data_IF_947560455752
#
_entry.id   IF_947560455752
#
_cell.length_a   1.000
_cell.length_b   1.000
_cell.length_c   1.000
_cell.angle_alpha   90.00
_cell.angle_beta   90.00
_cell.angle_gamma   90.00
#
_symmetry.space_group_name_H-M   'P 1'
#
loop_
_entity.id
_entity.type
_entity.pdbx_description
1 polymer ?
#
# COMPACT_ATOMS: atom_id res chain seq x y z
N UNK A 1 16.87 17.62 -25.95
CA UNK A 1 15.81 17.51 -26.53
C UNK A 1 15.25 16.34 -27.08
N UNK A 2 14.03 15.18 -26.31
CA UNK A 2 14.00 13.75 -27.26
C UNK A 2 13.45 13.73 -28.41
N UNK A 3 13.29 14.51 -29.24
CA UNK A 3 12.41 15.07 -30.36
C UNK A 3 12.11 13.76 -31.13
N UNK A 4 12.40 13.19 -31.56
CA UNK A 4 12.59 11.44 -31.99
C UNK A 4 11.23 10.81 -30.70
N UNK A 5 11.67 10.63 -29.59
CA UNK A 5 10.73 9.68 -28.67
C UNK A 5 9.39 10.01 -28.49
N UNK A 6 9.27 11.64 -28.75
CA UNK A 6 7.91 12.34 -28.59
C UNK A 6 7.27 12.22 -29.63
N UNK A 7 8.11 12.11 -30.67
CA UNK A 7 7.15 11.62 -32.49
C UNK A 7 6.39 10.17 -32.58
N UNK A 8 7.17 9.45 -31.76
CA UNK A 8 6.96 7.92 -32.05
C UNK A 8 5.55 7.87 -30.82
N UNK A 9 5.83 8.51 -29.62
CA UNK A 9 4.79 8.34 -28.75
C UNK A 9 3.26 9.07 -29.46
N UNK A 10 3.57 10.04 -30.23
CA UNK A 10 2.51 10.21 -30.48
C UNK A 10 1.62 9.60 -32.20
N UNK A 11 2.52 9.15 -32.36
CA UNK A 11 2.67 8.10 -33.99
C UNK A 11 1.43 6.91 -33.11
N UNK A 12 1.82 6.39 -32.14
CA UNK A 12 1.61 5.36 -31.67
C UNK A 12 0.09 5.53 -31.27
N UNK A 13 -0.13 6.53 -30.38
CA UNK A 13 -1.41 7.23 -29.51
C UNK A 13 -2.13 7.58 -30.46
N UNK A 14 -1.81 7.80 -31.92
CA UNK A 14 -2.75 8.08 -32.76
C UNK A 14 -3.05 6.69 -33.68
N UNK A 15 -2.17 5.63 -33.65
CA UNK A 15 -2.40 4.61 -34.18
C UNK A 15 -1.85 4.13 -35.89
N UNK A 16 -0.90 4.96 -35.71
CA UNK A 16 -0.13 5.32 -37.60
C UNK A 16 0.99 4.50 -37.29
N UNK A 17 1.40 4.18 -38.51
CA UNK A 17 2.37 3.24 -39.04
C UNK A 17 3.63 3.82 -39.17
N UNK A 18 4.84 4.10 -39.39
CA UNK A 18 5.56 4.69 -39.94
C UNK A 18 6.04 4.86 -40.95
N UNK A 19 4.82 4.44 -42.06
CA UNK A 19 4.93 4.46 -43.28
C UNK A 19 4.04 5.94 -43.53
N UNK A 20 2.95 5.61 -42.54
CA UNK A 20 1.64 6.84 -42.70
C UNK A 20 2.54 8.21 -42.18
N UNK A 21 3.07 8.27 -41.28
CA UNK A 21 3.47 9.41 -41.12
C UNK A 21 4.55 10.07 -41.47
N UNK A 22 5.79 9.26 -41.78
CA UNK A 22 6.71 9.35 -42.80
C UNK A 22 6.06 9.96 -44.42
N UNK A 23 4.91 9.55 -44.89
CA UNK A 23 4.55 9.73 -46.24
C UNK A 23 4.56 11.33 -46.71
N UNK A 24 5.15 11.51 -47.26
CA UNK A 24 6.12 12.82 -48.56
C UNK A 24 6.74 13.66 -47.31
N UNK A 25 7.04 13.10 -46.39
CA UNK A 25 8.27 14.12 -45.73
C UNK A 25 9.01 13.48 -45.60
N UNK A 26 9.63 12.09 -45.52
CA UNK A 26 11.18 11.34 -45.68
C UNK A 26 11.01 9.93 -45.49
N UNK A 27 11.76 8.90 -46.02
CA UNK A 27 11.03 7.43 -45.70
C UNK A 27 11.14 7.32 -44.66
N UNK A 28 10.32 6.20 -44.46
CA UNK A 28 10.02 5.57 -43.25
C UNK A 28 10.89 4.56 -42.26
N UNK A 29 12.04 4.17 -43.11
CA UNK A 29 13.87 3.82 -42.48
C UNK A 29 14.20 5.12 -42.35
N UNK A 30 14.26 6.27 -42.40
CA UNK A 30 14.90 7.36 -41.55
C UNK A 30 13.82 8.06 -40.77
N UNK A 31 12.72 8.13 -40.50
CA UNK A 31 11.76 8.26 -39.52
C UNK A 31 12.33 7.10 -38.09
N UNK A 32 12.20 6.09 -38.52
CA UNK A 32 12.64 4.93 -37.59
C UNK A 32 14.03 5.35 -36.70
N UNK A 33 14.23 6.05 -37.32
CA UNK A 33 16.38 6.36 -37.34
C UNK A 33 15.85 7.19 -36.51
N UNK A 34 14.83 8.52 -36.48
CA UNK A 34 14.42 9.51 -35.92
C UNK A 34 14.19 9.15 -34.32
N UNK A 35 13.23 8.15 -34.91
CA UNK A 35 12.29 7.86 -33.72
C UNK A 35 13.13 7.24 -32.23
N UNK A 36 14.40 6.58 -32.79
CA UNK A 36 15.27 5.51 -31.89
C UNK A 36 16.18 6.78 -31.43
N UNK A 37 16.27 7.67 -32.02
CA UNK A 37 17.83 8.93 -31.52
C UNK A 37 18.90 8.63 -31.86
N UNK A 38 18.89 7.65 -33.09
CA UNK A 38 20.12 7.09 -34.23
C UNK A 38 20.20 8.58 -34.85
N UNK A 39 19.57 9.40 -35.00
CA UNK A 39 19.63 10.54 -36.44
C UNK A 39 19.15 11.53 -35.87
N UNK A 40 20.08 13.11 -35.75
CA UNK A 40 19.30 14.19 -36.05
C UNK A 40 18.87 14.48 -37.29
N UNK A 41 17.68 14.98 -36.97
CA UNK A 41 16.67 15.32 -38.45
C UNK A 41 17.17 16.88 -38.61
N UNK A 42 16.52 17.20 -40.28
CA UNK A 42 16.81 18.78 -39.97
C UNK A 42 15.49 19.20 -38.98
N UNK A 43 15.54 20.75 -39.11
CA UNK A 43 14.67 21.60 -38.28
C UNK A 43 13.28 21.18 -39.11
N UNK A 44 13.11 21.86 -40.78
CA UNK A 44 11.79 21.55 -41.14
C UNK A 44 10.83 20.32 -41.52
N UNK A 45 12.20 19.13 -41.48
CA UNK A 45 11.46 17.50 -41.11
C UNK A 45 10.91 17.67 -39.73
N UNK A 46 11.42 18.01 -38.68
CA UNK A 46 10.70 18.09 -38.04
C UNK A 46 9.27 18.95 -37.38
N UNK A 47 9.03 19.85 -38.06
CA UNK A 47 8.48 20.77 -37.98
C UNK A 47 7.11 20.23 -38.53
N UNK A 48 7.57 19.74 -39.73
CA UNK A 48 6.08 18.77 -40.95
C UNK A 48 5.97 17.60 -40.08
N UNK A 49 6.78 16.87 -39.02
CA UNK A 49 6.14 15.22 -38.64
C UNK A 49 5.29 16.36 -37.53
N UNK A 50 5.42 17.08 -36.61
CA UNK A 50 5.27 17.41 -35.39
C UNK A 50 3.52 18.32 -36.07
N UNK A 51 3.76 18.91 -37.03
CA UNK A 51 2.72 19.63 -37.80
C UNK A 51 1.52 18.36 -38.58
N UNK A 52 1.55 17.03 -38.67
CA UNK A 52 1.26 15.87 -39.36
C UNK A 52 0.47 15.77 -37.74
N UNK A 53 1.00 15.60 -36.61
CA UNK A 53 0.48 15.22 -35.56
C UNK A 53 -0.15 15.79 -34.79
N UNK A 54 -0.20 16.60 -35.38
CA UNK A 54 -1.48 18.30 -34.96
C UNK A 54 -0.48 18.81 -33.20
N UNK A 55 0.89 18.93 -33.36
CA UNK A 55 1.52 19.45 -32.61
C UNK A 55 2.32 20.41 -32.81
N UNK A 56 2.57 21.59 -31.51
CA UNK A 56 3.56 23.07 -32.26
C UNK A 56 4.73 22.21 -31.52
N UNK A 57 5.82 22.40 -32.64
CA UNK A 57 6.64 22.37 -32.69
C UNK A 57 7.85 23.40 -31.34
N UNK A 58 7.26 24.65 -31.30
CA UNK A 58 7.75 25.62 -30.79
C UNK A 58 7.05 25.65 -29.47
N UNK A 59 6.00 24.49 -29.25
CA UNK A 59 5.69 24.63 -27.91
C UNK A 59 6.79 24.16 -26.87
N UNK A 60 7.29 24.94 -25.69
CA UNK A 60 8.73 25.12 -24.75
C UNK A 60 8.25 24.26 -23.75
N UNK A 61 7.84 22.66 -24.11
CA UNK A 61 6.99 21.93 -22.57
C UNK A 61 7.75 21.47 -21.20
N UNK A 62 8.72 22.09 -21.28
CA UNK A 62 9.89 22.10 -20.02
C UNK A 62 9.33 23.11 -18.75
N UNK A 63 8.42 24.15 -19.32
CA UNK A 63 8.25 25.06 -18.79
C UNK A 63 6.95 25.60 -18.84
N UNK A 64 6.03 24.68 -19.27
CA UNK A 64 4.52 25.04 -19.56
C UNK A 64 3.93 25.07 -18.40
N UNK A 65 3.10 26.60 -18.22
CA UNK A 65 2.25 26.43 -16.83
C UNK A 65 1.46 25.64 -16.43
N UNK A 66 0.98 25.14 -17.66
CA UNK A 66 -0.05 24.08 -17.27
C UNK A 66 0.47 22.56 -16.33
N UNK A 67 2.01 22.40 -15.87
CA UNK A 67 2.71 21.62 -15.52
C UNK A 67 2.57 21.69 -14.00
N UNK A 68 2.68 23.40 -13.48
CA UNK A 68 2.08 23.50 -12.08
C UNK A 68 1.03 23.00 -11.45
N UNK A 69 -0.18 23.02 -12.35
CA UNK A 69 -1.41 22.83 -11.84
C UNK A 69 -1.32 21.54 -12.18
N UNK A 70 -0.71 20.55 -12.83
CA UNK A 70 -0.51 18.93 -12.65
C UNK A 70 0.17 19.14 -11.26
N UNK A 71 1.30 19.37 -10.81
CA UNK A 71 1.53 19.52 -9.36
C UNK A 71 0.80 19.80 -8.18
N UNK A 72 0.06 20.86 -8.50
CA UNK A 72 -0.91 21.16 -7.70
C UNK A 72 -2.31 20.11 -7.29
N UNK A 73 -2.41 19.29 -8.84
CA UNK A 73 -3.10 18.15 -8.57
C UNK A 73 -2.37 16.93 -7.82
N UNK A 74 -1.43 16.71 -7.93
CA UNK A 74 -0.56 15.83 -7.28
C UNK A 74 -0.80 15.87 -5.55
N UNK A 75 -0.22 17.17 -5.60
CA UNK A 75 -0.44 17.84 -3.94
C UNK A 75 -1.80 17.67 -3.30
N UNK A 76 -2.47 17.51 -3.94
CA UNK A 76 -3.81 17.51 -3.32
C UNK A 76 -3.94 16.14 -3.01
N UNK A 77 -4.00 15.66 -3.74
CA UNK A 77 -3.79 13.59 -4.14
C UNK A 77 -3.08 13.38 -3.21
N UNK A 78 -1.73 13.57 -2.47
CA UNK A 78 -0.67 12.93 -1.51
C UNK A 78 -1.55 13.83 -0.12
N UNK A 79 -2.23 14.57 -0.37
CA UNK A 79 -2.47 15.33 1.25
C UNK A 79 -4.38 14.62 1.25
N UNK A 80 -4.40 13.61 0.65
CA UNK A 80 -6.28 13.22 0.85
C UNK A 80 -7.63 14.17 0.19
N UNK A 81 -7.00 15.51 -0.54
CA UNK A 81 -8.12 16.18 -0.65
C UNK A 81 -8.76 15.34 -1.66
N UNK A 82 -10.05 14.57 -1.41
CA UNK A 82 -10.26 13.75 -2.83
C UNK A 82 -11.04 14.55 -3.67
N UNK A 83 -12.31 15.41 -2.78
CA UNK A 83 -13.05 16.14 -3.50
C UNK A 83 -12.60 17.22 -4.55
N UNK A 84 -11.74 17.77 -4.45
CA UNK A 84 -11.11 18.99 -4.95
C UNK A 84 -9.99 17.86 -6.07
N UNK A 85 -9.11 16.68 -5.58
CA UNK A 85 -8.36 16.09 -6.46
C UNK A 85 -9.75 15.72 -7.61
N UNK A 86 -10.60 15.38 -7.67
CA UNK A 86 -11.54 14.53 -8.27
C UNK A 86 -11.94 15.94 -9.56
N UNK A 87 -12.20 17.13 -9.03
CA UNK A 87 -12.64 18.10 -9.76
C UNK A 87 -11.64 18.69 -10.53
N UNK A 88 -10.25 18.75 -9.73
CA UNK A 88 -8.99 18.96 -10.68
C UNK A 88 -8.83 18.40 -12.09
N UNK A 89 -9.03 17.00 -11.69
CA UNK A 89 -8.60 16.10 -12.68
C UNK A 89 -9.43 15.97 -13.84
N UNK A 90 -10.57 16.42 -13.86
CA UNK A 90 -11.56 16.22 -14.55
C UNK A 90 -11.98 17.45 -15.33
N UNK A 91 -11.21 18.72 -14.92
CA UNK A 91 -10.83 20.19 -15.64
C UNK A 91 -9.54 19.68 -16.38
N UNK A 92 -8.30 19.09 -16.09
CA UNK A 92 -7.17 18.87 -16.30
C UNK A 92 -7.44 17.86 -17.90
N UNK A 93 -8.43 16.99 -17.96
CA UNK A 93 -8.19 15.85 -18.73
C UNK A 93 -9.40 16.62 -20.23
N UNK A 94 -9.83 18.08 -19.56
CA UNK A 94 -10.58 18.67 -20.72
C UNK A 94 -9.99 19.57 -21.38
N UNK A 95 -8.59 19.64 -20.41
CA UNK A 95 -7.57 20.91 -21.40
C UNK A 95 -7.03 20.37 -22.57
N UNK A 96 -6.54 20.93 -23.93
CA UNK A 96 -6.37 20.34 -25.12
C UNK A 96 -4.72 20.37 -25.13
N UNK A 97 -4.08 21.16 -24.36
CA UNK A 97 -2.88 21.04 -24.01
C UNK A 97 -2.33 20.40 -22.85
N UNK A 98 -2.91 19.88 -22.18
CA UNK A 98 -2.80 18.36 -21.40
C UNK A 98 -2.86 16.94 -22.16
N UNK A 99 -3.70 16.95 -23.02
CA UNK A 99 -3.92 15.65 -24.37
C UNK A 99 -3.11 15.88 -25.56
N UNK A 100 -2.48 17.11 -25.61
CA UNK A 100 -1.46 17.21 -26.89
C UNK A 100 -0.40 17.24 -27.08
N UNK A 101 -0.08 17.79 -25.45
CA UNK A 101 1.48 17.74 -25.46
C UNK A 101 2.08 16.53 -24.76
N UNK A 102 2.81 16.14 -25.07
CA UNK A 102 3.35 14.58 -24.87
C UNK A 102 3.86 14.39 -23.33
N UNK A 103 4.61 15.80 -23.13
CA UNK A 103 5.56 15.71 -21.44
C UNK A 103 4.03 15.60 -20.36
N UNK A 104 3.05 16.73 -21.01
CA UNK A 104 2.01 16.96 -20.02
C UNK A 104 1.18 15.81 -19.43
N UNK A 105 1.01 15.09 -20.97
CA UNK A 105 0.17 14.13 -20.84
C UNK A 105 0.93 12.80 -20.27
N UNK A 106 1.52 12.65 -20.19
CA UNK A 106 2.97 11.49 -19.49
C UNK A 106 2.83 11.91 -18.02
N UNK A 107 3.29 13.41 -17.84
CA UNK A 107 2.93 13.26 -16.27
C UNK A 107 1.54 13.13 -15.78
N UNK A 108 0.11 13.66 -16.06
CA UNK A 108 -1.08 13.30 -16.01
C UNK A 108 -1.28 11.79 -16.02
N UNK A 109 -1.06 11.02 -16.49
CA UNK A 109 -1.25 10.00 -16.21
C UNK A 109 -0.32 9.11 -14.94
N UNK A 110 0.47 9.55 -15.20
CA UNK A 110 1.73 9.21 -14.07
C UNK A 110 1.21 10.12 -12.93
N UNK A 111 0.21 10.84 -12.53
CA UNK A 111 -0.20 11.08 -11.35
C UNK A 111 -1.93 10.65 -10.92
N UNK A 112 -2.53 10.27 -12.58
CA UNK A 112 -3.89 9.33 -12.33
C UNK A 112 -3.99 7.98 -11.81
N UNK A 113 -2.39 7.71 -12.16
CA UNK A 113 -2.00 6.00 -11.35
C UNK A 113 -2.04 5.94 -9.70
N UNK A 114 -1.80 6.88 -9.12
CA UNK A 114 -1.47 7.98 -7.82
C UNK A 114 -3.43 8.27 -7.17
N UNK A 115 -4.01 8.87 -8.21
CA UNK A 115 -5.24 9.02 -7.83
C UNK A 115 -5.99 8.24 -7.68
N UNK A 116 -5.88 7.19 -8.69
CA UNK A 116 -6.77 5.89 -8.88
C UNK A 116 -6.90 5.52 -7.62
N UNK A 117 -5.31 4.91 -7.11
CA UNK A 117 -4.90 4.49 -6.11
C UNK A 117 -5.80 4.65 -4.66
N UNK A 118 -6.00 6.41 -4.71
CA UNK A 118 -6.61 6.55 -3.73
C UNK A 118 -8.30 6.72 -3.71
N UNK A 119 -8.58 6.58 -4.79
CA UNK A 119 -10.32 6.27 -4.99
C UNK A 119 -10.71 4.25 -4.84
N UNK A 120 -9.04 3.67 -4.08
CA UNK A 120 -8.95 2.17 -4.34
C UNK A 120 -9.65 1.40 -5.87
N UNK A 121 -9.15 2.24 -6.36
CA UNK A 121 -8.83 1.62 -8.18
C UNK A 121 -7.85 1.07 -8.30
N UNK A 122 -7.68 -0.04 -7.87
CA UNK A 122 -6.05 -0.51 -8.10
C UNK A 122 -5.90 -1.56 -9.33
N UNK A 123 -7.21 -2.28 -9.88
CA UNK A 123 -6.86 -2.75 -11.08
C UNK A 123 -6.69 -1.86 -12.49
N UNK A 124 -7.67 -0.83 -12.27
CA UNK A 124 -7.43 0.40 -13.14
C UNK A 124 -6.11 1.04 -13.33
N UNK A 125 -5.58 1.37 -11.73
CA UNK A 125 -4.48 1.88 -12.09
C UNK A 125 -3.48 1.14 -12.33
N UNK A 126 -3.42 -0.27 -12.49
CA UNK A 126 -2.44 -1.06 -12.90
C UNK A 126 -2.60 -1.50 -14.32
N UNK A 127 -3.72 -1.07 -15.13
CA UNK A 127 -3.93 -1.04 -16.62
C UNK A 127 -3.19 0.37 -17.12
N UNK A 128 -3.39 1.71 -16.13
CA UNK A 128 -2.61 2.58 -16.50
C UNK A 128 -1.10 2.60 -16.37
N UNK A 129 -0.70 2.27 -15.46
CA UNK A 129 0.84 2.01 -15.29
C UNK A 129 1.23 0.80 -16.33
N UNK A 130 0.44 0.09 -16.56
CA UNK A 130 1.19 -1.09 -18.20
C UNK A 130 1.12 -0.57 -19.16
N UNK A 131 0.08 0.94 -19.56
CA UNK A 131 -0.05 1.54 -20.76
C UNK A 131 1.71 2.07 -20.41
N UNK A 132 1.56 3.22 -19.34
CA UNK A 132 2.07 4.34 -19.64
C UNK A 132 4.04 3.32 -19.19
N UNK A 133 3.89 2.31 -18.83
CA UNK A 133 5.32 1.89 -18.80
C UNK A 133 5.85 1.14 -20.60
N UNK A 134 5.14 0.86 -20.99
CA UNK A 134 5.68 0.61 -22.78
C UNK A 134 6.25 2.03 -22.98
N UNK A 135 6.08 3.23 -22.48
CA UNK A 135 6.55 4.35 -22.71
C UNK A 135 7.93 4.98 -22.02
N UNK A 136 8.15 4.19 -21.21
CA UNK A 136 9.85 4.48 -20.47
C UNK A 136 10.74 4.92 -20.80
N UNK A 137 10.85 4.62 -21.78
CA UNK A 137 12.39 4.80 -23.08
C UNK A 137 11.90 6.53 -22.91
N UNK A 138 11.01 7.19 -22.76
CA UNK A 138 10.62 8.68 -23.70
C UNK A 138 10.59 9.29 -22.11
N UNK A 139 10.94 8.79 -20.83
CA UNK A 139 10.93 9.58 -19.86
C UNK A 139 12.03 10.12 -19.37
N UNK A 140 12.36 11.70 -19.14
CA UNK A 140 13.45 12.44 -18.57
C UNK A 140 13.29 11.71 -16.80
N UNK A 141 14.28 12.59 -16.07
CA UNK A 141 14.55 12.11 -14.87
C UNK A 141 13.70 12.17 -13.85
N UNK A 142 12.72 13.52 -13.76
CA UNK A 142 11.66 13.62 -13.45
C UNK A 142 10.11 12.82 -13.38
N UNK A 143 9.75 12.65 -14.71
CA UNK A 143 9.22 11.33 -14.90
C UNK A 143 9.48 10.05 -14.41
N UNK A 144 10.91 9.88 -14.50
CA UNK A 144 11.59 8.34 -13.87
C UNK A 144 11.49 8.66 -12.40
N UNK A 145 12.09 9.81 -11.85
CA UNK A 145 11.29 9.79 -10.18
C UNK A 145 9.69 9.54 -9.92
N UNK A 146 8.52 9.93 -10.58
CA UNK A 146 7.29 9.84 -10.35
C UNK A 146 6.90 8.24 -10.75
N UNK A 147 7.36 8.06 -11.97
CA UNK A 147 7.11 6.46 -12.11
C UNK A 147 7.68 5.88 -11.29
N UNK A 148 9.03 5.46 -10.98
CA UNK A 148 9.16 4.68 -9.25
C UNK A 148 8.53 4.86 -8.12
N UNK A 149 7.80 6.06 -7.76
CA UNK A 149 7.42 6.24 -6.49
C UNK A 149 5.88 5.91 -6.80
N UNK A 150 5.10 5.73 -8.03
CA UNK A 150 3.95 5.59 -7.92
C UNK A 150 3.85 3.69 -8.37
N UNK A 151 5.04 3.61 -9.00
CA UNK A 151 4.94 1.69 -8.95
C UNK A 151 5.41 0.99 -7.92
N UNK A 152 6.30 1.67 -7.04
CA UNK A 152 6.03 1.45 -5.66
C UNK A 152 4.88 1.37 -4.44
N UNK A 153 4.08 2.29 -4.95
CA UNK A 153 3.05 2.90 -4.37
C UNK A 153 1.77 1.54 -4.98
N UNK A 154 1.97 1.47 -6.39
CA UNK A 154 1.17 0.17 -6.73
C UNK A 154 1.15 -0.56 -6.23
N UNK A 155 2.91 -1.49 -6.09
CA UNK A 155 3.03 -2.72 -5.89
C UNK A 155 2.66 -2.53 -3.98
N UNK A 156 2.68 -1.49 -3.74
CA UNK A 156 2.57 -2.05 -2.13
C UNK A 156 0.58 -2.24 -2.14
N UNK A 157 -0.35 -1.47 -3.04
CA UNK A 157 -1.87 -1.96 -2.91
C UNK A 157 -2.02 -3.35 -3.29
N UNK A 158 -0.92 -3.97 -3.92
CA UNK A 158 -1.10 -5.12 -4.46
C UNK A 158 -0.56 -6.05 -3.44
N UNK A 159 -0.06 -5.75 -2.32
CA UNK A 159 0.89 -6.68 -1.34
C UNK A 159 2.16 -6.95 -1.89
N UNK A 160 2.32 -6.29 -3.15
CA UNK A 160 4.52 -6.84 -2.93
C UNK A 160 4.73 -5.95 -2.36
N UNK A 161 5.06 -6.11 -1.09
CA UNK A 161 5.98 -4.74 0.03
C UNK A 161 7.56 -4.94 -0.54
N UNK A 162 8.07 -5.80 -1.11
CA UNK A 162 9.60 -5.69 -0.82
C UNK A 162 9.86 -5.27 -2.52
N UNK A 163 9.19 -5.26 -3.54
CA UNK A 163 9.52 -5.13 -4.52
C UNK A 163 8.62 -3.29 -4.28
N UNK A 164 7.44 -3.17 -3.74
CA UNK A 164 7.91 -1.53 -3.54
C UNK A 164 8.45 -0.70 -3.21
N UNK A 165 9.24 -1.61 -1.53
CA UNK A 165 10.15 -0.79 -1.29
C UNK A 165 11.60 -0.50 -2.07
N UNK A 166 11.86 -1.49 -3.35
CA UNK A 166 13.17 -1.51 -4.11
C UNK A 166 12.55 -0.67 -5.09
N UNK A 167 11.48 -0.12 -5.43
CA UNK A 167 11.24 0.87 -6.27
C UNK A 167 10.67 1.99 -6.30
N UNK A 168 10.26 2.48 -4.60
CA UNK A 168 10.41 3.46 -3.84
C UNK A 168 12.51 3.90 -3.23
N UNK A 169 13.07 2.81 -3.56
CA UNK A 169 14.40 3.29 -3.02
C UNK A 169 15.11 3.66 -4.95
N UNK A 170 14.81 3.24 -6.05
CA UNK A 170 15.05 4.28 -7.07
C UNK A 170 14.11 5.70 -7.37
N UNK A 171 13.10 5.60 -6.62
CA UNK A 171 12.43 7.14 -6.71
C UNK A 171 13.50 7.78 -5.92
N UNK A 172 14.02 7.49 -4.90
CA UNK A 172 14.83 7.91 -4.17
C UNK A 172 16.52 8.48 -4.77
N UNK A 173 16.99 7.00 -5.86
CA UNK A 173 18.07 7.95 -5.99
C UNK A 173 17.91 8.90 -7.34
N UNK A 174 16.62 9.02 -7.94
CA UNK A 174 16.08 10.18 -8.82
C UNK A 174 16.34 11.24 -7.80
N UNK A 175 15.36 11.65 -7.10
CA UNK A 175 15.48 12.34 -6.06
C UNK A 175 16.61 13.54 -5.98
N UNK A 176 17.92 13.04 -6.49
CA UNK A 176 18.90 13.69 -6.29
C UNK A 176 19.17 14.56 -7.34
N UNK A 177 18.37 14.12 -8.42
CA UNK A 177 18.99 14.66 -9.67
C UNK A 177 17.72 15.62 -10.23
N UNK A 178 16.63 15.94 -9.42
CA UNK A 178 15.47 16.69 -9.81
C UNK A 178 15.34 17.17 -8.36
N UNK A 179 14.08 18.61 -8.85
CA UNK A 179 14.09 19.55 -7.65
C UNK A 179 12.87 18.92 -7.48
N UNK A 180 13.23 18.37 -6.03
CA UNK A 180 11.98 17.62 -4.85
C UNK A 180 11.88 18.64 -4.45
N UNK A 181 10.37 18.62 -4.45
CA UNK A 181 10.08 19.67 -3.50
C UNK A 181 10.06 19.24 -1.63
N UNK A 182 9.87 19.64 -0.20
CA UNK A 182 9.99 19.28 0.62
C UNK A 182 9.01 18.40 1.05
N UNK A 183 8.06 18.90 0.41
CA UNK A 183 6.80 17.80 1.05
C UNK A 183 6.43 16.72 -0.13
N UNK A 184 7.07 16.74 -1.54
CA UNK A 184 7.36 15.53 -2.16
C UNK A 184 8.57 14.40 -1.33
N UNK A 185 9.50 15.00 -0.30
CA UNK A 185 10.34 14.27 -0.15
C UNK A 185 9.80 13.63 0.70
N UNK A 186 9.09 14.28 1.89
CA UNK A 186 8.42 13.75 3.47
C UNK A 186 7.53 12.79 2.83
N UNK A 187 6.52 12.73 1.67
CA UNK A 187 6.13 11.40 1.13
C UNK A 187 6.45 10.62 0.96
N UNK A 188 7.85 10.94 -0.31
CA UNK A 188 8.75 9.67 -0.34
C UNK A 188 9.21 8.53 0.67
N UNK A 189 9.92 9.62 2.06
CA UNK A 189 10.26 9.07 2.96
C UNK A 189 9.28 8.24 3.71
N UNK A 190 7.96 8.50 4.11
CA UNK A 190 7.00 7.53 4.33
C UNK A 190 6.42 6.71 3.70
N UNK A 191 6.25 7.06 2.51
CA UNK A 191 6.00 5.35 1.43
C UNK A 191 7.29 4.38 1.52
N UNK A 192 8.49 5.12 1.93
CA UNK A 192 9.53 4.23 2.41
C UNK A 192 9.60 3.42 3.35
N UNK A 193 9.11 4.68 4.55
CA UNK A 193 8.46 3.70 5.76
C UNK A 193 7.80 2.73 6.27
N UNK A 194 6.30 3.25 4.86
CA UNK A 194 5.48 2.28 5.27
C UNK A 194 5.96 0.54 4.54
N UNK A 195 6.53 1.00 3.36
CA UNK A 195 6.98 -0.30 2.93
C UNK A 195 8.00 -1.12 3.39
N UNK A 196 8.89 -0.61 3.82
CA UNK A 196 9.92 -1.10 4.83
C UNK A 196 9.39 -1.83 5.96
N UNK A 197 8.23 -0.70 6.58
CA UNK A 197 6.99 -1.79 7.83
C UNK A 197 6.60 -3.11 6.97
N UNK A 198 6.07 -3.15 6.05
CA UNK A 198 5.07 -4.47 5.67
C UNK A 198 6.20 -5.48 5.33
N UNK A 199 7.43 -4.84 4.77
CA UNK A 199 8.13 -6.00 4.78
C UNK A 199 9.27 -6.56 5.39
N UNK A 200 9.08 -5.97 6.69
CA UNK A 200 9.76 -6.66 8.04
C UNK A 200 11.20 -5.65 7.96
N UNK A 201 11.55 -4.51 7.13
CA UNK A 201 13.35 -4.40 7.11
C UNK A 201 12.92 -3.18 8.14
N UNK A 202 12.53 -3.81 9.76
CA UNK A 202 12.33 -2.44 10.74
C UNK A 202 13.24 -1.14 10.98
N UNK A 203 14.41 -1.68 11.05
CA UNK A 203 15.56 -0.39 11.00
C UNK A 203 15.12 0.25 10.07
N UNK A 204 15.07 0.11 8.75
CA UNK A 204 14.98 1.19 7.84
C UNK A 204 13.63 1.82 7.83
N UNK A 205 12.08 1.05 8.24
CA UNK A 205 11.10 1.95 8.63
C UNK A 205 11.34 2.79 9.58
N UNK A 206 12.05 2.71 10.70
CA UNK A 206 12.41 3.38 12.01
C UNK A 206 13.13 5.03 11.23
N UNK A 207 14.27 4.15 11.03
CA UNK A 207 14.86 5.31 9.95
C UNK A 207 14.19 6.48 9.02
N UNK A 208 13.43 5.55 7.97
CA UNK A 208 12.59 6.66 7.01
C UNK A 208 11.35 7.45 7.68
N UNK A 209 10.79 6.77 8.83
CA UNK A 209 9.60 7.67 9.90
C UNK A 209 9.92 8.41 9.86
N UNK A 210 11.36 8.48 11.22
CA UNK A 210 12.01 9.39 11.77
C UNK A 210 12.33 10.95 10.56
N UNK A 211 12.85 10.32 9.14
CA UNK A 211 13.10 11.57 8.54
C UNK A 211 11.43 12.24 7.73
N UNK A 212 10.75 11.31 7.69
CA UNK A 212 9.14 12.15 7.12
C UNK A 212 8.69 12.50 8.32
N UNK A 213 8.57 12.18 9.64
CA UNK A 213 8.20 13.09 10.70
C UNK A 213 8.84 14.33 10.71
N UNK A 214 9.89 14.28 10.86
CA UNK A 214 11.17 15.74 10.96
C UNK A 214 10.85 17.08 10.03
N UNK A 215 10.48 16.44 8.51
CA UNK A 215 9.69 17.05 7.32
C UNK A 215 8.40 17.54 7.86
N UNK A 216 7.53 16.54 8.25
CA UNK A 216 6.28 16.68 8.56
C UNK A 216 5.93 17.51 9.02
N UNK A 217 6.70 17.89 10.60
CA UNK A 217 7.09 18.55 11.94
C UNK A 217 7.34 19.99 11.60
N UNK A 218 8.06 20.44 10.77
CA UNK A 218 8.59 21.44 9.93
C UNK A 218 7.54 21.73 9.09
N UNK A 219 6.73 21.42 8.34
CA UNK A 219 5.57 21.58 7.29
C UNK A 219 4.29 21.86 8.16
N UNK A 220 4.10 22.02 9.22
CA UNK A 220 3.05 22.35 10.46
C UNK A 220 1.91 20.99 10.02
N UNK A 221 2.30 19.48 9.59
CA UNK A 221 1.62 18.79 8.77
C UNK A 221 1.40 17.72 9.99
N UNK A 222 0.08 18.34 11.15
CA UNK A 222 -0.06 17.31 12.11
C UNK A 222 -0.30 16.25 12.15
N UNK A 223 -1.30 15.85 10.57
CA UNK A 223 -1.51 14.66 10.42
C UNK A 223 -0.40 13.79 9.90
N UNK A 224 -0.11 13.97 9.05
CA UNK A 224 0.95 12.84 8.45
C UNK A 224 2.02 12.98 9.55
N UNK A 225 2.45 13.72 10.80
CA UNK A 225 2.81 13.24 11.76
C UNK A 225 2.88 12.64 12.96
N UNK A 226 1.39 12.32 12.96
CA UNK A 226 0.73 11.32 13.73
C UNK A 226 0.62 9.53 12.75
N UNK A 227 0.73 9.76 11.35
CA UNK A 227 1.09 8.51 10.53
C UNK A 227 2.05 8.04 10.71
N UNK A 228 3.40 9.34 10.63
CA UNK A 228 4.62 9.05 11.13
C UNK A 228 4.68 8.00 12.67
N UNK A 229 4.23 8.57 13.70
CA UNK A 229 4.30 8.06 14.82
C UNK A 229 3.24 6.66 14.99
N UNK A 230 2.88 6.16 14.45
CA UNK A 230 1.79 5.26 14.26
C UNK A 230 2.79 4.17 13.36
N UNK A 231 3.67 4.47 12.17
CA UNK A 231 4.48 3.27 11.74
C UNK A 231 5.61 3.23 12.93
N UNK A 232 6.13 4.39 13.63
CA UNK A 232 7.35 4.27 14.81
C UNK A 232 7.08 3.47 15.84
N UNK A 233 5.49 3.40 16.56
CA UNK A 233 4.66 2.90 17.29
C UNK A 233 5.00 1.28 16.88
N UNK A 234 4.39 1.12 15.76
CA UNK A 234 4.54 -0.55 15.15
C UNK A 234 5.93 -1.25 15.05
N UNK A 235 6.86 -0.49 14.76
CA UNK A 235 8.15 -1.11 14.75
C UNK A 235 8.69 -0.91 15.90
N UNK A 236 8.44 -0.19 16.88
CA UNK A 236 8.71 -0.20 18.39
C UNK A 236 8.07 -1.51 19.08
N UNK A 237 7.08 -1.98 18.67
CA UNK A 237 6.44 -3.39 19.32
C UNK A 237 6.66 -4.51 18.46
N UNK A 238 6.68 -4.16 17.14
CA UNK A 238 7.72 -5.45 16.61
C UNK A 238 9.53 -5.61 17.16
N UNK A 239 9.40 -4.65 17.46
CA UNK A 239 10.78 -4.71 18.54
C UNK A 239 10.98 -5.09 19.92
N UNK A 240 9.82 -5.69 20.29
CA UNK A 240 9.72 -5.56 22.11
C UNK A 240 9.44 -4.18 22.80
N UNK A 241 10.32 -3.34 21.87
CA UNK A 241 10.13 -2.11 22.77
C UNK A 241 8.88 -0.86 23.14
N UNK A 242 7.99 -1.59 24.16
CA UNK A 242 6.31 -1.71 24.25
C UNK A 242 6.55 -0.22 24.99
N UNK A 243 7.63 0.07 25.67
CA UNK A 243 7.47 1.69 26.61
C UNK A 243 7.28 2.69 25.16
N UNK A 244 8.53 2.50 24.19
CA UNK A 244 8.65 3.81 23.02
C UNK A 244 7.40 3.27 22.27
N UNK A 245 6.90 2.53 21.72
CA UNK A 245 5.65 2.22 21.03
C UNK A 245 4.08 3.11 21.62
N UNK A 246 4.07 2.51 23.08
CA UNK A 246 3.17 3.02 23.71
C UNK A 246 3.34 4.74 23.63
N UNK A 247 4.15 5.25 24.00
CA UNK A 247 5.05 6.74 23.92
C UNK A 247 4.30 7.43 22.44
N UNK A 248 4.73 6.67 21.60
CA UNK A 248 4.23 6.84 19.99
C UNK A 248 2.67 6.98 19.96
N UNK A 249 2.23 6.30 20.77
CA UNK A 249 0.47 6.10 20.37
C UNK A 249 0.17 7.32 21.17
N UNK A 250 0.22 7.39 22.57
CA UNK A 250 -0.01 8.74 23.48
C UNK A 250 0.11 9.86 22.60
N UNK A 251 1.43 10.23 21.81
CA UNK A 251 1.45 11.50 20.98
C UNK A 251 0.43 11.29 19.73
N UNK A 252 0.44 10.09 19.31
CA UNK A 252 -0.65 10.34 18.05
C UNK A 252 -2.40 10.50 18.30
N UNK A 253 -2.33 9.44 20.00
CA UNK A 253 -3.90 10.31 20.47
C UNK A 253 -3.94 11.74 20.84
N UNK A 254 -3.27 12.61 21.39
CA UNK A 254 -3.18 13.71 21.48
C UNK A 254 -3.50 14.68 20.10
N UNK A 255 -2.49 14.29 19.23
CA UNK A 255 -2.76 15.00 17.85
C UNK A 255 -3.84 14.98 17.17
N UNK A 256 -4.71 13.41 17.38
CA UNK A 256 -5.76 12.73 16.83
C UNK A 256 -7.19 13.93 17.37
N UNK A 257 -6.58 13.39 18.67
CA UNK A 257 -7.93 14.72 19.19
C UNK A 257 -8.20 15.74 19.08
N UNK A 258 -6.88 16.72 19.27
CA UNK A 258 -6.74 18.14 18.33
C UNK A 258 -7.27 18.49 16.72
N UNK A 259 -7.09 17.11 16.21
CA UNK A 259 -7.41 17.47 14.95
C UNK A 259 -8.90 16.88 14.72
N UNK A 260 -9.24 16.16 15.30
CA UNK A 260 -10.73 15.56 15.25
C UNK A 260 -10.58 14.14 14.31
N UNK A 261 -9.76 13.73 14.05
CA UNK A 261 -9.44 12.62 13.38
C UNK A 261 -9.69 11.52 14.06
N UNK A 262 -11.11 10.81 13.92
CA UNK A 262 -11.49 9.91 14.47
C UNK A 262 -11.13 8.43 13.86
N UNK A 263 -10.39 8.52 12.63
CA UNK A 263 -9.85 6.91 12.11
C UNK A 263 -8.24 6.87 12.47
N UNK A 264 -7.48 7.30 12.83
CA UNK A 264 -6.12 8.08 13.31
C UNK A 264 -6.62 7.19 15.09
N UNK A 265 -7.80 7.71 15.70
CA UNK A 265 -8.22 7.15 17.40
C UNK A 265 -8.47 5.66 17.20
N UNK A 266 -8.71 5.25 15.95
CA UNK A 266 -9.72 3.73 15.79
C UNK A 266 -8.52 3.05 15.93
N UNK A 267 -7.45 3.40 14.98
CA UNK A 267 -5.89 2.45 14.56
C UNK A 267 -5.37 2.69 16.00
N UNK A 268 -4.66 3.64 16.57
CA UNK A 268 -4.12 3.62 18.06
C UNK A 268 -4.62 2.71 18.85
N UNK A 269 -6.26 2.42 19.08
CA UNK A 269 -6.64 2.21 20.45
C UNK A 269 -6.29 0.54 19.83
N UNK A 270 -6.14 0.20 18.91
CA UNK A 270 -6.32 -1.20 18.28
C UNK A 270 -5.09 -1.68 18.60
N UNK A 271 -3.87 -0.95 18.16
CA UNK A 271 -2.49 -0.98 18.03
C UNK A 271 -1.94 -1.28 19.87
N UNK A 272 -2.66 0.20 20.76
CA UNK A 272 -2.21 -0.21 22.18
C UNK A 272 -3.04 -1.43 22.39
N UNK A 273 -4.24 -2.27 21.97
CA UNK A 273 -4.56 -3.42 22.43
C UNK A 273 -3.97 -4.64 22.47
N UNK A 274 -3.16 -4.56 21.11
CA UNK A 274 -1.64 -5.48 20.60
C UNK A 274 -0.79 -5.57 21.65
N UNK A 275 -0.35 -4.19 21.62
CA UNK A 275 0.81 -4.48 22.58
C UNK A 275 0.05 -4.72 23.87
N UNK A 276 -0.76 -4.06 24.59
CA UNK A 276 -1.12 -4.59 25.57
C UNK A 276 -1.37 -6.40 25.90
N UNK A 277 -1.93 -6.78 24.83
CA UNK A 277 -2.21 -8.69 24.69
C UNK A 277 -0.62 -8.60 24.93
N UNK A 278 0.31 -8.55 24.04
CA UNK A 278 1.65 -8.71 23.98
C UNK A 278 2.70 -8.62 25.04
N UNK A 279 2.10 -7.96 26.21
CA UNK A 279 2.35 -7.79 27.34
C UNK A 279 1.59 -8.43 28.35
N UNK A 280 0.87 -9.30 27.76
CA UNK A 280 -0.36 -10.32 29.02
C UNK A 280 -1.21 -9.89 29.80
N UNK A 281 -1.62 -8.21 29.14
CA UNK A 281 -2.86 -7.41 30.10
C UNK A 281 -3.47 -7.59 28.86
N UNK A 282 -4.18 -9.01 29.62
CA UNK A 282 -5.63 -9.54 28.53
C UNK A 282 -6.77 -8.12 28.20
N UNK A 283 -7.06 -8.10 29.80
CA UNK A 283 -7.86 -7.19 30.13
C UNK A 283 -7.56 -5.67 29.44
N UNK A 284 -6.79 -5.18 29.63
CA UNK A 284 -6.72 -4.15 29.05
C UNK A 284 -6.49 -3.85 27.26
N UNK A 285 -6.58 -4.79 27.05
CA UNK A 285 -6.07 -5.47 25.57
C UNK A 285 -7.65 -5.24 24.89
N UNK A 286 -8.83 -6.26 25.88
CA UNK A 286 -10.24 -6.24 25.42
C UNK A 286 -11.00 -4.73 25.62
N UNK A 287 -10.24 -3.69 26.52
CA UNK A 287 -10.72 -2.40 26.74
C UNK A 287 -10.79 -1.58 25.55
N UNK A 288 -9.21 -1.85 24.80
CA UNK A 288 -8.64 -0.74 23.76
C UNK A 288 -9.23 -1.14 22.65
N UNK A 289 -9.40 -2.81 22.22
CA UNK A 289 -10.08 -2.72 20.78
C UNK A 289 -11.77 -2.81 21.11
N UNK A 290 -12.17 -2.23 22.43
CA UNK A 290 -13.59 -2.22 22.44
C UNK A 290 -13.72 -0.51 22.09
N UNK A 291 -12.38 -0.33 22.72
CA UNK A 291 -12.42 1.65 22.63
C UNK A 291 -12.40 1.71 20.96
N UNK A 292 -11.64 0.79 20.45
CA UNK A 292 -11.50 1.32 18.43
C UNK A 292 -12.44 0.96 17.58
N UNK A 293 -13.30 0.36 18.28
CA UNK A 293 -14.33 -0.10 16.91
C UNK A 293 -15.27 1.20 17.06
N UNK A 294 -15.71 2.17 17.88
CA UNK A 294 -16.74 2.97 17.46
C UNK A 294 -16.19 4.01 16.31
N UNK A 295 -14.85 4.46 16.72
CA UNK A 295 -13.69 5.58 15.55
C UNK A 295 -13.89 4.45 14.22
N UNK A 296 -13.68 3.29 14.29
CA UNK A 296 -13.69 3.01 12.74
C UNK A 296 -14.65 2.15 12.19
N UNK A 297 -15.46 2.54 12.92
CA UNK A 297 -17.34 2.16 11.94
C UNK A 297 -17.96 2.51 10.34
N UNK A 298 -17.11 4.01 10.58
CA UNK A 298 -17.35 4.35 9.27
C UNK A 298 -16.22 4.73 8.53
N UNK A 299 -15.20 4.34 8.81
CA UNK A 299 -13.43 4.99 8.07
C UNK A 299 -12.71 3.44 7.70
N UNK A 300 -13.29 2.81 8.42
CA UNK A 300 -12.05 1.40 7.81
C UNK A 300 -12.59 0.55 7.28
N UNK A 301 -11.83 -0.36 6.58
CA UNK A 301 -11.93 -1.76 5.91
C UNK A 301 -12.99 -2.57 6.65
N UNK A 302 -13.65 -3.68 5.60
CA UNK A 302 -14.42 -4.63 6.79
C UNK A 302 -13.08 -5.67 7.20
N UNK A 303 -12.23 -5.59 6.70
CA UNK A 303 -11.00 -6.33 7.50
C UNK A 303 -10.57 -5.83 8.19
N UNK A 304 -10.32 -4.77 8.14
CA UNK A 304 -9.93 -4.03 9.41
C UNK A 304 -10.20 -3.90 10.58
N UNK A 305 -12.28 -4.11 10.40
CA UNK A 305 -12.83 -3.96 11.45
C UNK A 305 -13.11 -5.38 12.10
N UNK A 306 -13.23 -6.15 11.04
CA UNK A 306 -12.87 -8.06 11.44
C UNK A 306 -11.73 -8.19 12.43
N UNK A 307 -10.39 -7.73 11.70
CA UNK A 307 -9.37 -7.94 12.67
C UNK A 307 -9.35 -7.57 14.20
N UNK A 308 -10.21 -6.20 14.68
CA UNK A 308 -10.05 -5.60 15.45
C UNK A 308 -11.32 -6.85 16.58
N UNK A 309 -12.40 -7.25 15.91
CA UNK A 309 -13.13 -8.61 16.51
C UNK A 309 -12.70 -10.04 16.47
N UNK A 310 -11.73 -10.54 15.84
CA UNK A 310 -11.00 -11.50 15.87
C UNK A 310 -9.95 -11.05 16.87
N UNK A 311 -8.86 -10.03 17.08
CA UNK A 311 -8.58 -10.14 18.79
C UNK A 311 -9.11 -9.72 19.72
N UNK A 312 -10.40 -9.19 19.89
CA UNK A 312 -11.40 -9.60 21.04
C UNK A 312 -12.24 -11.25 20.81
N UNK A 313 -12.24 -11.50 20.16
CA UNK A 313 -12.78 -13.10 20.22
C UNK A 313 -11.02 -14.41 20.98
N UNK A 314 -9.89 -13.74 20.56
CA UNK A 314 -8.93 -14.93 20.72
C UNK A 314 -8.40 -14.12 22.14
N UNK A 315 -8.10 -12.87 22.76
CA UNK A 315 -8.32 -12.78 24.29
C UNK A 315 -9.38 -13.00 25.32
N UNK A 316 -10.37 -13.22 24.96
CA UNK A 316 -11.47 -13.96 25.54
C UNK A 316 -11.37 -15.20 25.81
N UNK A 317 -10.77 -15.39 24.77
CA UNK A 317 -11.09 -17.21 24.53
C UNK A 317 -9.66 -17.52 25.41
N UNK A 318 -8.20 -16.81 25.89
CA UNK A 318 -7.23 -16.97 26.70
C UNK A 318 -7.80 -16.79 28.06
N UNK A 319 -8.90 -15.81 28.34
CA UNK A 319 -8.84 -15.67 29.70
C UNK A 319 -10.16 -16.47 30.40
N UNK A 320 -10.64 -17.35 29.11
CA UNK A 320 -11.58 -18.33 29.22
C UNK A 320 -13.19 -17.67 29.74
N UNK A 321 -13.41 -16.70 28.82
CA UNK A 321 -14.65 -15.69 29.02
C UNK A 321 -15.42 -16.19 28.01
N UNK A 322 -15.80 -17.48 27.96
CA UNK A 322 -16.49 -18.24 26.45
C UNK A 322 -18.23 -17.12 26.36
N UNK A 323 -18.72 -16.78 27.11
CA UNK A 323 -19.56 -16.44 26.86
C UNK A 323 -19.36 -14.83 25.88
N UNK A 324 -18.49 -13.99 26.26
CA UNK A 324 -18.42 -13.14 25.21
C UNK A 324 -17.08 -13.44 24.12
N UNK A 325 -16.93 -14.44 24.34
CA UNK A 325 -16.16 -15.02 23.15
C UNK A 325 -17.09 -15.22 22.07
N UNK A 326 -18.38 -16.29 22.62
CA UNK A 326 -19.29 -16.44 21.94
C UNK A 326 -20.34 -15.23 21.02
N UNK A 327 -20.24 -14.10 22.00
CA UNK A 327 -21.06 -13.02 21.31
C UNK A 327 -19.76 -12.18 20.45
N UNK A 328 -18.75 -12.12 20.50
CA UNK A 328 -17.90 -11.61 19.66
C UNK A 328 -17.72 -12.61 18.26
N UNK A 329 -17.95 -13.86 17.98
CA UNK A 329 -18.14 -14.67 17.17
C UNK A 329 -19.32 -14.61 16.43
N UNK A 330 -20.46 -14.19 17.30
CA UNK A 330 -22.02 -13.68 16.28
C UNK A 330 -21.46 -12.50 15.87
N UNK A 331 -21.13 -11.93 16.71
CA UNK A 331 -20.59 -10.33 15.88
C UNK A 331 -19.90 -10.41 14.91
N UNK A 332 -18.72 -11.93 14.97
CA UNK A 332 -17.98 -11.15 13.86
C UNK A 332 -18.86 -11.97 12.42
N UNK A 333 -19.80 -13.13 12.77
CA UNK A 333 -20.68 -13.97 11.42
C UNK A 333 -21.86 -12.37 11.08
N UNK A 334 -22.00 -11.34 11.85
CA UNK A 334 -23.05 -10.56 11.07
C UNK A 334 -22.14 -9.86 10.04
N UNK A 335 -21.00 -9.50 10.78
CA UNK A 335 -20.20 -8.16 10.06
C UNK A 335 -19.96 -8.69 8.61
N UNK A 336 -19.11 -10.29 8.59
CA UNK A 336 -18.70 -10.70 7.61
C UNK A 336 -20.10 -11.08 6.80
N UNK A 337 -21.01 -11.01 7.05
CA UNK A 337 -22.46 -11.36 6.55
C UNK A 337 -23.04 -9.92 5.86
N UNK A 338 -22.73 -9.37 6.41
CA UNK A 338 -22.68 -7.24 5.53
C UNK A 338 -21.82 -7.16 4.61
N UNK A 339 -20.57 -7.61 4.71
CA UNK A 339 -19.31 -7.48 3.80
C UNK A 339 -19.86 -7.66 2.36
N UNK A 340 -19.55 -6.86 1.30
CA UNK A 340 -19.24 -7.17 0.00
C UNK A 340 -18.16 -8.10 -0.30
N UNK A 341 -17.12 -8.52 0.24
CA UNK A 341 -15.76 -9.20 -0.04
C UNK A 341 -16.11 -10.92 0.20
N UNK A 342 -14.72 -11.00 -0.50
CA UNK A 342 -14.51 -12.57 -0.06
C UNK A 342 -14.08 -12.75 1.41
N UNK A 343 -15.06 -13.09 2.40
CA UNK A 343 -15.08 -13.55 3.92
C UNK A 343 -14.35 -14.88 4.02
N UNK A 344 -14.01 -15.77 3.43
CA UNK A 344 -14.10 -17.30 3.31
C UNK A 344 -12.73 -17.19 4.48
N UNK A 345 -11.81 -16.71 4.48
CA UNK A 345 -10.55 -16.43 4.95
C UNK A 345 -11.27 -16.23 6.54
N UNK A 346 -11.99 -15.35 6.60
CA UNK A 346 -12.26 -14.68 8.24
C UNK A 346 -12.62 -15.64 9.02
N UNK A 347 -13.78 -16.47 8.51
CA UNK A 347 -14.98 -17.40 8.85
C UNK A 347 -14.43 -18.17 9.15
N UNK A 348 -12.81 -18.80 8.46
CA UNK A 348 -12.50 -19.96 9.44
C UNK A 348 -11.89 -19.56 10.59
N UNK A 349 -11.42 -18.40 10.32
CA UNK A 349 -11.26 -17.75 12.29
C UNK A 349 -11.97 -18.18 13.24
N UNK A 350 -13.49 -17.90 12.52
CA UNK A 350 -14.74 -17.77 13.90
C UNK A 350 -14.88 -19.04 14.00
N UNK A 351 -14.96 -19.80 13.04
CA UNK A 351 -15.64 -21.40 12.72
C UNK A 351 -14.10 -22.44 13.69
N UNK A 352 -13.12 -21.78 13.62
CA UNK A 352 -11.85 -22.33 14.90
C UNK A 352 -12.38 -22.42 16.03
N UNK A 353 -12.35 -20.91 16.76
CA UNK A 353 -12.69 -20.89 18.10
C UNK A 353 -14.67 -20.92 18.31
N UNK A 354 -15.03 -21.07 17.70
CA UNK A 354 -16.42 -21.51 17.79
C UNK A 354 -16.24 -23.08 18.05
N UNK A 355 -15.68 -23.88 17.24
CA UNK A 355 -15.19 -25.29 17.53
C UNK A 355 -14.82 -25.68 18.75
N UNK A 356 -13.64 -25.13 19.02
CA UNK A 356 -13.11 -25.33 20.64
C UNK A 356 -13.69 -24.53 21.48
N UNK A 357 -13.93 -23.66 21.48
CA UNK A 357 -15.61 -23.62 22.76
C UNK A 357 -16.33 -24.64 23.21
N UNK A 358 -17.28 -25.30 21.73
CA UNK A 358 -18.38 -26.25 21.96
C UNK A 358 -17.46 -27.84 22.28
N UNK A 359 -16.75 -27.74 21.95
CA UNK A 359 -15.26 -28.89 22.50
C UNK A 359 -15.80 -29.86 21.12
N UNK A 360 -15.76 -29.73 20.10
CA UNK A 360 -16.51 -30.46 18.82
C UNK A 360 -15.30 -31.48 19.05
N UNK A 361 -15.83 -32.59 18.55
CA UNK A 361 -15.02 -34.07 18.56
C UNK A 361 -13.91 -33.98 17.35
N UNK A 362 -15.02 -33.19 16.35
CA UNK A 362 -14.17 -33.13 14.67
C UNK A 362 -13.12 -31.50 14.64
N UNK A 363 -12.83 -31.18 15.54
CA UNK A 363 -11.72 -29.83 15.88
C UNK A 363 -10.47 -30.35 15.63
N UNK A 364 -9.78 -31.40 15.58
CA UNK A 364 -8.48 -31.47 15.17
C UNK A 364 -8.77 -32.02 14.04
N UNK A 365 -9.53 -32.60 13.28
CA UNK A 365 -9.81 -33.25 11.59
C UNK A 365 -9.73 -31.79 11.12
N UNK A 366 -11.11 -31.19 11.47
CA UNK A 366 -11.20 -29.48 10.68
C UNK A 366 -10.00 -28.96 10.53
N UNK A 367 -8.54 -28.32 12.12
CA UNK A 367 -7.92 -27.93 12.27
C UNK A 367 -6.78 -28.29 10.71
N UNK A 368 -6.78 -30.14 10.58
CA UNK A 368 -5.52 -30.63 10.37
C UNK A 368 -5.51 -30.65 8.43
N UNK A 369 -6.76 -30.59 8.08
CA UNK A 369 -7.40 -31.30 6.68
C UNK A 369 -8.00 -29.72 5.98
N UNK A 370 -8.46 -28.91 7.02
CA UNK A 370 -9.44 -27.75 6.55
C UNK A 370 -8.26 -26.39 6.74
N UNK A 371 -8.29 -25.81 8.07
CA UNK A 371 -7.79 -24.66 8.24
C UNK A 371 -5.94 -25.07 8.12
N UNK A 372 -5.33 -25.25 8.52
CA UNK A 372 -4.02 -25.39 8.10
C UNK A 372 -3.44 -25.77 6.56
N UNK A 373 -3.82 -26.34 5.78
CA UNK A 373 -4.04 -26.32 4.39
C UNK A 373 -4.23 -25.04 3.79
N UNK A 374 -5.65 -24.48 4.22
CA UNK A 374 -6.32 -23.28 3.74
C UNK A 374 -4.78 -22.03 3.59
N UNK A 375 -4.20 -22.17 5.05
CA UNK A 375 -3.48 -20.88 5.24
C UNK A 375 -2.31 -21.19 4.15
N UNK A 376 -1.87 -22.26 4.08
CA UNK A 376 -0.80 -23.08 3.61
C UNK A 376 -0.75 -22.47 2.28
N UNK A 377 -1.75 -22.75 1.41
CA UNK A 377 -2.14 -22.31 -0.16
C UNK A 377 -2.14 -20.95 -0.05
N UNK A 378 -2.66 -20.01 0.89
CA UNK A 378 -2.69 -18.42 1.21
C UNK A 378 -1.50 -17.75 0.95
N UNK A 379 0.02 -18.32 1.64
CA UNK A 379 1.07 -18.07 2.02
C UNK A 379 1.19 -17.32 3.41
N UNK A 380 0.00 -17.63 4.04
CA UNK A 380 -0.10 -17.12 5.45
C UNK A 380 0.24 -17.67 6.57
N UNK A 381 2.23 -17.78 6.64
CA UNK A 381 2.64 -18.65 7.92
C UNK A 381 2.24 -17.86 9.18
N UNK A 382 2.12 -16.89 9.19
CA UNK A 382 1.51 -16.54 11.20
C UNK A 382 0.29 -16.80 10.78
N UNK A 383 -0.75 -17.32 10.31
CA UNK A 383 -1.84 -18.48 10.91
C UNK A 383 -1.57 -19.94 10.65
N UNK A 384 -0.60 -20.56 10.10
CA UNK A 384 -0.46 -22.10 9.55
C UNK A 384 0.30 -22.09 11.26
N UNK A 385 1.50 -21.46 11.79
CA UNK A 385 1.59 -21.59 12.79
C UNK A 385 0.83 -21.18 13.85
N UNK A 386 0.20 -20.66 14.46
CA UNK A 386 -0.94 -20.37 15.06
C UNK A 386 -1.92 -21.45 15.48
N UNK A 387 -2.65 -22.03 13.94
CA UNK A 387 -3.07 -22.98 14.08
C UNK A 387 -2.64 -24.30 14.52
N UNK A 388 -1.32 -24.66 14.36
CA UNK A 388 -0.19 -25.90 14.52
C UNK A 388 -0.22 -26.03 15.62
N UNK A 389 0.57 -24.89 16.31
CA UNK A 389 0.08 -24.70 17.95
C UNK A 389 -0.98 -25.64 18.51
N UNK A 390 -1.97 -24.85 18.38
CA UNK A 390 -3.38 -25.57 18.97
C UNK A 390 -3.57 -26.65 18.63
N UNK A 391 -3.36 -27.21 17.62
CA UNK A 391 -3.90 -28.26 17.24
C UNK A 391 -2.74 -29.15 17.70
N UNK A 392 -1.43 -28.98 18.33
CA UNK A 392 -0.17 -29.54 19.12
C UNK A 392 -0.80 -30.05 20.29
N UNK A 393 -1.12 -28.87 20.91
CA UNK A 393 -1.92 -28.90 22.35
C UNK A 393 -2.92 -29.45 22.46
N UNK A 394 -3.93 -29.95 21.25
CA UNK A 394 -5.35 -30.75 21.48
C UNK A 394 -4.76 -32.09 21.63
N UNK A 395 -3.95 -32.38 20.67
CA UNK A 395 -3.27 -33.97 19.64
C UNK A 395 -2.46 -34.56 21.34
N UNK A 396 -2.33 -33.23 22.06
CA UNK A 396 -0.93 -33.69 23.27
C UNK A 396 -2.21 -34.66 24.16
N UNK A 397 -3.34 -33.27 24.52
CA UNK A 397 -4.22 -34.01 25.55
C UNK A 397 -4.83 -35.12 25.07
N UNK A 398 -5.51 -35.38 23.94
CA UNK A 398 -5.46 -37.05 23.58
C UNK A 398 -4.29 -38.16 23.33
N UNK A 399 -3.24 -37.72 24.04
CA UNK A 399 -1.74 -38.27 24.14
C UNK A 399 -1.37 -39.01 23.12
N UNK A 400 -2.04 -38.03 21.73
CA UNK A 400 -1.29 -38.38 20.35
C UNK A 400 -0.05 -37.88 20.26
N UNK A 401 0.90 -37.97 21.07
CA UNK A 401 2.51 -37.30 21.24
C UNK A 401 3.31 -37.38 19.62
N UNK A 402 3.01 -38.43 18.98
CA UNK A 402 3.99 -38.10 17.74
C UNK A 402 3.28 -37.06 16.43
N UNK A 403 1.93 -37.27 15.99
CA UNK A 403 1.22 -36.14 15.63
C UNK A 403 1.29 -34.43 16.14
N UNK A 404 0.92 -34.91 17.81
CA UNK A 404 1.27 -33.66 18.19
C UNK A 404 2.82 -32.85 17.56
N UNK A 405 3.62 -33.55 17.95
CA UNK A 405 5.38 -33.39 17.45
C UNK A 405 5.71 -33.11 15.81
N UNK A 406 4.66 -33.28 15.26
CA UNK A 406 4.79 -33.37 13.63
C UNK A 406 4.49 -31.78 13.72
N UNK A 407 3.28 -31.09 14.69
CA UNK A 407 2.67 -29.72 13.94
C UNK A 407 3.90 -28.80 14.73
N UNK A 408 4.04 -29.25 15.98
CA UNK A 408 5.19 -28.27 16.38
C UNK A 408 5.90 -28.27 15.94
N UNK A 409 6.74 -29.48 15.25
CA UNK A 409 8.41 -29.16 14.15
C UNK A 409 7.72 -28.02 13.11
N UNK A 410 6.58 -28.33 12.51
CA UNK A 410 6.15 -27.21 11.36
C UNK A 410 5.90 -25.68 11.88
N UNK A 411 5.93 -25.86 12.58
CA UNK A 411 5.56 -24.24 13.64
C UNK A 411 6.76 -23.60 14.01
N UNK A 412 8.00 -24.53 14.12
CA UNK A 412 9.17 -24.49 14.29
C UNK A 412 10.06 -23.94 13.37
N UNK A 413 9.64 -24.87 12.06
CA UNK A 413 10.74 -24.56 11.12
C UNK A 413 9.94 -23.30 10.00
N UNK A 414 8.48 -22.77 10.26
CA UNK A 414 8.15 -21.85 9.45
C UNK A 414 8.40 -20.71 10.43
N UNK A 415 8.68 -20.62 11.56
CA UNK A 415 9.39 -19.97 12.70
C UNK A 415 10.99 -19.28 12.08
N UNK A 416 11.48 -20.34 12.04
CA UNK A 416 12.91 -20.26 11.70
C UNK A 416 13.03 -19.30 10.13
N UNK A 417 11.93 -19.86 9.73
CA UNK A 417 12.11 -19.53 7.96
C UNK A 417 11.94 -17.99 7.95
N UNK A 418 10.86 -17.62 9.10
CA UNK A 418 10.11 -16.34 9.13
C UNK A 418 10.57 -15.93 10.63
N UNK A 419 12.32 -15.34 10.46
CA UNK A 419 12.60 -15.19 12.24
C UNK A 419 11.66 -14.02 12.58
N UNK A 420 11.31 -13.44 11.51
CA UNK A 420 10.24 -12.19 11.66
C UNK A 420 9.00 -11.98 12.62
N UNK A 421 8.68 -13.43 12.77
CA UNK A 421 7.05 -13.99 13.12
C UNK A 421 7.22 -14.79 14.23
N UNK A 422 8.53 -14.62 14.96
CA UNK A 422 8.74 -15.17 16.28
C UNK A 422 8.46 -14.35 17.75
N UNK A 423 8.09 -12.92 17.20
CA UNK A 423 7.65 -11.85 18.34
C UNK A 423 6.06 -12.03 18.01
N UNK A 424 5.60 -12.57 17.45
CA UNK A 424 3.76 -12.05 16.69
C UNK A 424 2.86 -12.95 16.81
N UNK A 425 3.44 -14.17 17.23
CA UNK A 425 2.54 -15.61 16.88
C UNK A 425 2.29 -16.16 18.60
N UNK A 426 2.78 -15.87 19.75
CA UNK A 426 2.40 -16.17 20.99
C UNK A 426 1.43 -14.63 21.20
#
# INVERSE_FOLDING_TARGET
MEYGKVLRFHRVKQGLTQNQLADGIISPAYLSKIENDQTVPAFEVLEHLYERLGLDFHDNSYHHPSKEKLKEWYEMIVFKRIEESRELKEKLKQQKDTLNNHHLYIFFELFRIRHLLLENEVEEAYEVWKNIRQHEDTFDEEMRYYFHLNTGLLKYYRGDYEESFQQLMEAKNYSVSVEVNEWEESDLYYLLALSSSQSHHISASIFYADQALSLYQKQYNLGKSADCHILLGINYGRLKNYAKSLENYHLVSKIATQTNNHYQLGVIYHNIGVIEARRGQYETALLNYKRSLPYRADTASDLEIFETIHCLILENFKLRNYEDCKEWIQKGYTHLKSSALDTKTDEIHLNVYSKLIDKDNNTIDYLENIVIPHFQNKKLPRFVIRYSIIVSELLEGERSYKKSTKYLRLAIDLLNKYSNLGGTVL
#
